data_IF_907935481708
#
_entry.id   IF_907935481708
#
_cell.length_a   1.000
_cell.length_b   1.000
_cell.length_c   1.000
_cell.angle_alpha   90.00
_cell.angle_beta   90.00
_cell.angle_gamma   90.00
#
_symmetry.space_group_name_H-M   'P 1'
#
loop_
_entity.id
_entity.type
_entity.pdbx_description
1 polymer ?
#
# COMPACT_ATOMS: atom_id res chain seq x y z
N UNK A 1 9.00 -1.21 4.55
CA UNK A 1 10.94 -1.47 4.34
C UNK A 1 11.12 -1.54 3.03
N UNK A 2 12.06 -1.79 2.42
CA UNK A 2 12.84 -2.53 1.36
C UNK A 2 13.91 -2.69 1.17
N UNK A 3 14.56 -3.92 0.56
CA UNK A 3 16.24 -4.05 0.70
C UNK A 3 16.48 -4.40 -0.92
N UNK A 4 17.51 -4.14 -1.28
CA UNK A 4 18.79 -4.90 -2.52
C UNK A 4 19.39 -5.91 -1.49
N UNK A 5 18.74 -7.21 -2.51
CA UNK A 5 19.69 -8.28 -1.78
C UNK A 5 20.38 -8.94 -2.73
N UNK A 6 21.90 -9.01 -2.30
CA UNK A 6 23.25 -9.16 -3.11
C UNK A 6 23.02 -11.06 -3.29
N UNK A 7 22.15 -11.88 -3.19
CA UNK A 7 22.27 -13.36 -3.15
C UNK A 7 22.66 -14.23 -1.56
N UNK A 8 23.70 -13.42 -0.78
CA UNK A 8 24.44 -13.57 0.79
C UNK A 8 23.64 -12.73 1.62
N UNK A 9 23.52 -11.02 1.15
CA UNK A 9 23.08 -10.40 2.32
C UNK A 9 22.93 -9.37 1.62
N UNK A 10 22.09 -8.42 2.87
CA UNK A 10 21.19 -7.54 2.03
C UNK A 10 22.31 -6.39 1.89
N UNK A 11 22.67 -5.62 0.47
CA UNK A 11 23.61 -4.88 0.06
C UNK A 11 22.94 -3.17 0.42
N UNK A 12 21.86 -3.16 0.20
CA UNK A 12 20.97 -1.47 0.28
C UNK A 12 19.90 -1.90 1.23
N UNK A 13 19.13 -1.08 1.58
CA UNK A 13 18.16 -0.95 2.63
C UNK A 13 17.53 0.95 2.72
N UNK A 14 16.45 0.74 1.82
CA UNK A 14 15.67 2.07 2.00
C UNK A 14 14.64 1.80 3.81
N UNK A 15 15.30 2.63 4.70
CA UNK A 15 15.05 2.85 5.78
C UNK A 15 13.07 2.44 5.99
N UNK A 16 12.49 2.35 7.01
CA UNK A 16 10.75 2.22 7.14
C UNK A 16 10.72 3.97 7.61
N UNK A 17 10.04 5.22 7.79
CA UNK A 17 10.05 6.06 8.25
C UNK A 17 8.42 6.52 9.08
N UNK A 18 7.68 5.17 9.20
CA UNK A 18 6.55 4.91 9.68
C UNK A 18 5.53 5.88 9.12
N UNK A 19 3.77 5.65 9.38
CA UNK A 19 3.16 5.77 8.63
C UNK A 19 2.88 7.56 8.30
N UNK A 20 3.69 8.37 9.14
CA UNK A 20 3.83 9.91 8.36
C UNK A 20 4.89 10.15 7.73
N UNK A 21 5.90 9.78 7.75
CA UNK A 21 7.35 10.08 6.99
C UNK A 21 7.26 8.85 5.76
N UNK A 22 6.88 7.80 5.49
CA UNK A 22 6.81 7.25 5.01
C UNK A 22 5.49 5.90 5.22
N UNK A 23 6.28 4.93 4.44
CA UNK A 23 4.80 3.97 4.51
C UNK A 23 4.58 3.67 3.53
N UNK A 24 4.41 4.35 2.07
CA UNK A 24 3.94 4.37 1.03
C UNK A 24 3.85 2.94 0.02
N UNK A 25 2.38 2.78 -0.11
CA UNK A 25 1.98 1.60 -0.86
C UNK A 25 1.11 0.66 0.83
N UNK A 26 1.91 1.14 1.81
CA UNK A 26 0.54 0.57 2.65
C UNK A 26 -0.84 0.94 2.72
N UNK A 27 -0.98 -0.27 3.60
CA UNK A 27 -2.50 -0.30 3.78
C UNK A 27 -3.31 1.20 4.52
N UNK A 28 -2.26 2.01 5.54
CA UNK A 28 -2.63 3.32 5.99
C UNK A 28 -2.20 4.12 5.18
N UNK A 29 -1.25 4.36 4.03
CA UNK A 29 -1.19 4.71 3.00
C UNK A 29 -2.56 5.04 2.23
N UNK A 30 -2.69 4.07 1.79
CA UNK A 30 -4.19 2.92 0.77
C UNK A 30 -5.49 4.41 1.63
N UNK A 31 -5.37 4.26 3.03
CA UNK A 31 -6.64 4.67 3.86
C UNK A 31 -6.61 6.29 3.52
N UNK A 32 -5.18 6.84 3.77
CA UNK A 32 -4.82 8.39 4.50
C UNK A 32 -5.57 8.80 2.67
N UNK A 33 -5.14 8.43 1.73
CA UNK A 33 -5.39 8.76 -0.02
C UNK A 33 -6.68 8.31 -0.10
N UNK A 34 -7.49 7.66 0.28
CA UNK A 34 -9.04 7.44 0.07
C UNK A 34 -9.56 8.53 0.98
N UNK A 35 -9.38 9.04 2.12
CA UNK A 35 -10.06 9.77 3.18
C UNK A 35 -9.52 10.99 2.62
N UNK A 36 -8.68 11.52 2.36
CA UNK A 36 -8.21 13.11 1.62
C UNK A 36 -9.03 12.72 0.13
N UNK A 37 -9.43 11.74 -0.48
CA UNK A 37 -9.73 11.85 -1.85
C UNK A 37 -11.31 12.15 -1.62
N UNK A 38 -12.23 11.36 -0.26
CA UNK A 38 -13.10 11.87 0.17
C UNK A 38 -13.51 13.02 0.76
N UNK A 39 -12.78 13.71 1.38
CA UNK A 39 -13.31 14.89 2.90
C UNK A 39 -12.80 15.82 1.79
N UNK A 40 -11.70 16.16 0.56
CA UNK A 40 -11.30 17.24 -0.53
C UNK A 40 -12.61 16.86 -1.56
N UNK A 41 -13.10 15.67 -1.67
CA UNK A 41 -14.03 16.17 -2.91
C UNK A 41 -13.57 15.43 -4.29
N UNK A 42 -12.72 14.95 -4.33
CA UNK A 42 -11.52 14.60 -5.46
C UNK A 42 -11.92 13.00 -6.54
N UNK A 43 -12.60 12.40 -5.83
CA UNK A 43 -13.30 11.40 -5.90
C UNK A 43 -14.76 11.34 -6.26
N UNK A 44 -15.26 10.82 -7.23
CA UNK A 44 -16.81 11.17 -7.86
C UNK A 44 -17.85 11.03 -6.58
N UNK A 45 -18.85 11.54 -6.77
CA UNK A 45 -19.74 11.69 -5.43
C UNK A 45 -20.65 10.15 -5.27
N UNK A 46 -20.47 9.57 -6.42
CA UNK A 46 -21.31 8.07 -6.35
C UNK A 46 -20.13 7.28 -5.33
N UNK A 47 -18.49 7.27 -5.02
CA UNK A 47 -17.64 6.55 -4.47
C UNK A 47 -17.87 7.40 -3.03
N UNK A 48 -18.07 8.84 -2.80
CA UNK A 48 -18.21 9.14 -2.05
C UNK A 48 -19.22 8.98 -0.77
N UNK A 49 -20.93 8.80 -1.80
CA UNK A 49 -22.12 7.90 -1.00
C UNK A 49 -21.53 6.85 -0.76
N UNK A 50 -20.98 5.72 -1.29
CA UNK A 50 -20.63 4.28 -1.22
C UNK A 50 -19.71 4.41 0.02
N UNK A 51 -18.79 5.38 0.29
CA UNK A 51 -18.09 5.29 1.20
C UNK A 51 -18.90 5.62 3.06
N UNK A 52 -19.34 6.76 2.63
CA UNK A 52 -20.63 7.49 3.90
C UNK A 52 -21.40 6.46 4.56
N UNK A 53 -21.93 5.87 3.48
CA UNK A 53 -23.06 4.96 3.42
C UNK A 53 -22.43 3.35 4.04
N UNK A 54 -20.95 3.21 3.62
CA UNK A 54 -20.59 1.92 4.44
C UNK A 54 -19.56 2.48 5.77
N UNK A 55 -19.75 3.73 6.16
CA UNK A 55 -18.82 4.49 7.28
C UNK A 55 -19.34 5.58 7.93
N UNK A 56 -20.44 5.64 8.37
CA UNK A 56 -21.56 6.95 8.52
C UNK A 56 -21.08 7.39 9.86
N UNK A 57 -20.41 6.39 10.40
CA UNK A 57 -19.06 7.60 12.05
C UNK A 57 -18.04 7.74 11.09
N UNK A 58 -17.50 7.64 10.42
CA UNK A 58 -16.09 8.49 9.99
C UNK A 58 -16.04 9.41 9.42
N UNK A 59 -16.94 10.58 9.60
CA UNK A 59 -16.69 12.08 9.76
C UNK A 59 -15.46 12.09 9.81
N UNK A 60 -15.41 14.15 9.43
CA UNK A 60 -13.97 14.70 9.26
C UNK A 60 -13.28 14.40 11.01
N UNK A 61 -14.30 14.60 12.02
CA UNK A 61 -13.89 15.12 13.20
C UNK A 61 -13.34 13.92 14.13
N UNK A 62 -14.47 12.39 13.51
CA UNK A 62 -13.54 11.54 14.20
C UNK A 62 -13.07 10.98 13.03
N UNK A 63 -12.17 11.28 12.22
CA UNK A 63 -10.99 11.10 11.57
C UNK A 63 -9.85 11.78 11.52
N UNK A 64 -10.41 12.69 12.00
CA UNK A 64 -8.85 13.85 12.91
C UNK A 64 -8.51 13.03 13.88
N UNK A 65 -9.60 12.87 14.78
CA UNK A 65 -9.58 12.27 16.41
C UNK A 65 -8.85 11.26 16.43
N UNK A 66 -8.73 10.23 15.42
CA UNK A 66 -8.52 8.76 15.52
C UNK A 66 -7.18 8.67 14.80
N UNK A 67 -6.45 9.79 13.94
CA UNK A 67 -5.71 10.01 13.47
C UNK A 67 -4.47 10.98 14.44
N UNK A 68 -4.96 11.81 15.01
CA UNK A 68 -3.90 12.54 15.27
C UNK A 68 -4.09 11.97 17.50
N UNK A 69 -5.31 11.41 17.80
CA UNK A 69 -5.08 11.33 19.31
C UNK A 69 -5.24 9.96 19.67
N UNK A 70 -5.75 8.98 18.37
CA UNK A 70 -5.69 7.53 18.60
C UNK A 70 -4.53 6.66 19.05
N UNK A 71 -4.44 5.24 19.75
CA UNK A 71 -3.27 4.61 20.05
C UNK A 71 -2.89 3.90 18.86
N UNK A 72 -3.65 3.62 17.78
CA UNK A 72 -3.18 3.31 16.38
C UNK A 72 -3.56 3.51 15.47
N UNK A 73 -2.75 4.98 15.11
CA UNK A 73 -3.54 5.59 13.91
C UNK A 73 -3.52 4.95 12.51
N UNK A 74 -2.05 4.50 12.43
CA UNK A 74 -2.03 3.90 11.12
C UNK A 74 -2.88 2.64 10.42
N UNK A 75 -2.97 1.76 11.92
CA UNK A 75 -3.89 0.80 11.95
C UNK A 75 -5.64 0.84 11.61
N UNK A 76 -5.76 2.06 12.38
CA UNK A 76 -7.03 2.84 11.83
C UNK A 76 -7.44 3.50 10.26
N UNK A 77 -6.20 3.82 9.68
CA UNK A 77 -5.98 4.45 8.30
C UNK A 77 -6.07 2.96 7.68
N UNK A 78 -5.48 1.85 8.21
CA UNK A 78 -5.11 0.48 7.08
C UNK A 78 -6.65 0.05 7.52
N UNK A 79 -7.79 0.47 8.43
CA UNK A 79 -9.24 -0.11 8.17
C UNK A 79 -9.72 0.33 6.60
N UNK A 80 -9.72 1.19 6.39
CA UNK A 80 -10.12 1.52 4.83
C UNK A 80 -9.83 0.77 4.13
N UNK A 81 -8.74 0.02 3.66
CA UNK A 81 -7.92 -0.89 2.35
C UNK A 81 -9.23 -1.76 2.19
N UNK A 82 -10.10 -2.88 2.75
CA UNK A 82 -11.32 -3.70 2.25
C UNK A 82 -12.66 -2.70 1.52
N UNK A 83 -12.65 -1.68 1.82
CA UNK A 83 -13.17 -0.54 1.00
C UNK A 83 -12.58 -0.53 -0.57
N UNK A 84 -11.40 -0.02 -0.80
CA UNK A 84 -10.94 0.13 -1.76
C UNK A 84 -10.80 -1.22 -2.63
N UNK A 85 -10.40 -2.52 -1.83
CA UNK A 85 -11.12 -3.62 -2.51
C UNK A 85 -11.93 -4.00 -2.99
N UNK A 86 -13.21 -3.85 -2.17
CA UNK A 86 -14.33 -4.21 -2.81
C UNK A 86 -14.61 -3.43 -3.69
N UNK A 87 -14.35 -2.24 -4.19
CA UNK A 87 -14.64 -0.94 -4.91
C UNK A 87 -13.91 -0.76 -6.36
N UNK A 88 -12.67 -1.33 -6.59
CA UNK A 88 -11.47 -1.68 -7.26
C UNK A 88 -11.84 -1.73 -8.71
N UNK A 89 -12.95 -2.09 -8.79
CA UNK A 89 -13.66 -1.70 -10.67
C UNK A 89 -13.59 -0.38 -10.56
N UNK A 90 -13.82 0.59 -9.81
CA UNK A 90 -13.98 1.91 -10.43
C UNK A 90 -13.06 2.43 -10.81
N UNK A 91 -13.13 2.92 -11.73
CA UNK A 91 -11.42 3.31 -12.21
C UNK A 91 -10.42 4.41 -11.60
N UNK A 92 -11.49 5.25 -10.90
CA UNK A 92 -11.21 6.28 -9.76
C UNK A 92 -10.37 5.45 -8.37
N UNK A 93 -10.90 4.54 -7.92
CA UNK A 93 -10.29 3.93 -7.25
C UNK A 93 -8.77 2.94 -7.47
N UNK A 94 -9.23 2.06 -8.17
CA UNK A 94 -8.18 1.76 -9.32
C UNK A 94 -6.71 2.65 -9.42
N UNK A 95 -6.86 3.36 -10.08
CA UNK A 95 -6.07 4.57 -10.58
C UNK A 95 -5.17 5.46 -8.69
N UNK A 96 -6.55 5.55 -7.99
CA UNK A 96 -5.62 6.00 -6.51
C UNK A 96 -4.89 4.75 -5.56
N UNK A 97 -5.23 3.15 -6.04
CA UNK A 97 -4.17 2.18 -5.49
C UNK A 97 -3.23 2.10 -6.30
N UNK A 98 -3.15 2.48 -7.81
CA UNK A 98 -1.87 2.14 -8.81
C UNK A 98 -1.32 3.13 -8.40
N UNK A 99 -1.79 4.65 -8.27
CA UNK A 99 -0.88 6.06 -7.56
C UNK A 99 0.05 5.31 -6.20
N UNK A 100 -0.36 5.23 -5.81
CA UNK A 100 0.21 4.80 -4.41
C UNK A 100 1.50 3.81 -4.61
N UNK A 101 0.82 2.54 -4.87
CA UNK A 101 2.59 1.98 -5.40
C UNK A 101 3.16 2.40 -6.54
N UNK A 102 2.84 3.24 -7.55
CA UNK A 102 3.76 4.08 -7.89
C UNK A 102 4.45 5.09 -7.42
N UNK A 103 4.12 5.76 -6.32
CA UNK A 103 4.76 6.39 -5.08
C UNK A 103 5.49 5.42 -4.38
N UNK A 104 4.99 4.22 -4.03
CA UNK A 104 5.82 3.47 -3.21
C UNK A 104 7.23 3.32 -4.51
N UNK A 105 7.15 2.63 -5.24
CA UNK A 105 8.02 2.60 -6.10
C UNK A 105 9.48 3.44 -6.37
N UNK A 106 8.74 4.63 -6.62
CA UNK A 106 9.65 5.88 -6.66
C UNK A 106 10.66 6.10 -5.39
N UNK A 107 10.10 6.35 -4.22
CA UNK A 107 10.71 6.75 -3.12
C UNK A 107 11.03 5.37 -2.46
N UNK A 108 10.89 4.24 -2.80
CA UNK A 108 11.79 2.80 -2.61
C UNK A 108 12.81 2.14 -2.94
N UNK A 109 12.52 2.10 -4.62
CA UNK A 109 12.72 0.74 -5.32
C UNK A 109 13.73 1.80 -6.25
N UNK A 110 13.36 2.49 -7.29
CA UNK A 110 14.13 3.31 -8.31
C UNK A 110 15.73 3.94 -8.45
N UNK A 111 15.71 3.74 -6.74
CA UNK A 111 17.45 4.77 -6.79
C UNK A 111 18.22 3.56 -6.22
N UNK A 112 17.82 2.07 -6.00
CA UNK A 112 18.78 1.09 -6.17
C UNK A 112 19.65 0.60 -7.28
N UNK A 113 20.59 0.54 -7.17
CA UNK A 113 21.43 0.02 -8.48
C UNK A 113 20.51 -1.79 -9.33
N UNK A 114 20.77 -1.11 -10.90
CA UNK A 114 20.19 -1.64 -11.37
C UNK A 114 18.70 -2.48 -11.22
N UNK A 115 18.03 -1.68 -10.16
CA UNK A 115 16.48 -1.87 -9.80
C UNK A 115 15.56 -2.33 -11.19
N UNK A 116 15.56 -2.24 -12.63
CA UNK A 116 15.05 -2.22 -13.51
C UNK A 116 15.68 -3.83 -13.81
N UNK A 117 16.19 -4.08 -13.90
CA UNK A 117 17.43 -5.11 -13.98
C UNK A 117 16.82 -6.72 -13.49
N UNK A 118 16.19 -6.09 -12.12
CA UNK A 118 15.93 -7.36 -10.96
C UNK A 118 14.95 -7.30 -11.16
N UNK A 119 13.69 -8.79 -10.12
CA UNK A 119 12.35 -8.85 -10.05
C UNK A 119 12.79 -8.16 -8.78
N UNK A 120 11.41 -7.66 -8.16
CA UNK A 120 10.86 -6.69 -6.93
C UNK A 120 9.30 -8.36 -6.53
N UNK A 121 10.33 -8.54 -5.32
CA UNK A 121 9.34 -9.55 -4.30
C UNK A 121 8.80 -9.17 -3.34
N UNK A 122 7.36 -9.30 -2.80
CA UNK A 122 7.09 -9.00 -2.04
C UNK A 122 6.06 -9.34 -1.48
N UNK A 123 6.26 -8.99 0.53
CA UNK A 123 5.37 -9.96 1.20
C UNK A 123 4.36 -9.29 1.60
N UNK A 124 3.36 -9.54 2.08
CA UNK A 124 1.95 -8.90 2.66
C UNK A 124 1.13 -8.75 1.90
N UNK A 125 -0.42 -8.55 3.10
CA UNK A 125 -1.52 -8.63 2.07
C UNK A 125 -2.10 -7.22 1.51
N UNK A 126 -1.70 -6.30 1.60
CA UNK A 126 -2.07 -5.71 0.57
C UNK A 126 -1.32 -5.77 -0.71
N UNK A 127 -0.03 -6.04 -1.02
CA UNK A 127 0.30 -6.41 -2.06
C UNK A 127 0.21 -7.62 -2.68
N UNK A 128 -0.75 -8.91 -1.89
CA UNK A 128 -1.47 -9.74 -2.19
C UNK A 128 -2.99 -9.43 -2.81
N UNK A 129 -3.68 -8.71 -2.17
CA UNK A 129 -4.83 -7.81 -2.67
C UNK A 129 -5.04 -7.15 -3.38
N UNK A 130 -4.05 -6.26 -4.07
CA UNK A 130 -3.73 -5.68 -4.86
C UNK A 130 -2.95 -5.51 -5.86
N UNK A 131 -2.46 -6.96 -6.09
CA UNK A 131 -1.43 -7.21 -7.03
C UNK A 131 -1.89 -7.04 -8.49
N UNK A 132 -3.08 -6.91 -8.83
CA UNK A 132 -2.91 -6.31 -10.74
C UNK A 132 -2.80 -4.77 -10.31
N UNK A 133 -3.27 -4.10 -9.51
CA UNK A 133 -2.29 -2.75 -9.59
C UNK A 133 -1.36 -2.41 -9.03
N UNK A 134 -0.50 -3.13 -8.60
CA UNK A 134 0.69 -3.55 -8.10
C UNK A 134 2.14 -3.44 -9.40
N UNK A 135 1.31 -4.22 -10.17
CA UNK A 135 1.88 -5.08 -11.54
C UNK A 135 2.01 -3.60 -12.20
N UNK A 136 0.78 -3.66 -12.35
CA UNK A 136 0.20 -1.98 -13.36
C UNK A 136 1.22 -0.98 -13.13
N UNK A 137 1.49 -0.53 -11.77
CA UNK A 137 1.94 0.77 -11.34
C UNK A 137 3.99 -0.06 -11.26
N UNK A 138 4.42 -1.13 -11.51
CA UNK A 138 5.38 -1.81 -11.72
C UNK A 138 5.95 -1.46 -13.09
N UNK A 139 5.02 -1.88 -14.37
CA UNK A 139 5.27 -1.87 -15.40
C UNK A 139 5.51 -0.19 -16.01
N UNK A 140 4.52 0.15 -15.59
CA UNK A 140 4.81 1.92 -15.54
C UNK A 140 6.06 2.37 -15.69
N UNK A 141 6.50 1.89 -14.31
CA UNK A 141 8.21 2.03 -13.23
C UNK A 141 9.14 1.89 -14.29
N UNK A 142 8.79 0.52 -15.63
CA UNK A 142 9.60 -0.38 -15.61
C UNK A 142 10.38 -1.16 -14.98
N UNK A 143 9.75 -1.69 -13.99
CA UNK A 143 9.64 -2.97 -12.82
C UNK A 143 9.17 -3.95 -13.38
N UNK A 144 9.89 -5.05 -13.10
CA UNK A 144 9.51 -6.39 -13.40
C UNK A 144 9.19 -7.43 -11.59
N UNK A 145 7.65 -7.49 -11.55
CA UNK A 145 7.43 -7.78 -10.22
C UNK A 145 7.49 -9.60 -10.25
N UNK A 146 8.17 -10.02 -9.57
CA UNK A 146 8.89 -11.54 -9.18
C UNK A 146 7.48 -12.08 -7.94
N UNK A 147 8.09 -12.62 -6.73
CA UNK A 147 6.82 -13.41 -5.91
C UNK A 147 6.26 -12.63 -5.51
N UNK A 148 4.95 -13.00 -5.18
CA UNK A 148 4.11 -11.59 -4.36
C UNK A 148 3.79 -13.01 -3.06
N UNK A 149 3.85 -13.08 -1.80
CA UNK A 149 3.50 -13.70 -0.56
C UNK A 149 2.62 -13.13 0.36
N UNK A 150 1.39 -13.45 0.70
CA UNK A 150 0.57 -13.13 1.30
C UNK A 150 0.41 -12.95 2.81
N UNK A 151 1.72 -14.22 3.61
CA UNK A 151 1.65 -14.39 4.66
C UNK A 151 3.08 -15.28 4.55
N UNK A 152 4.47 -14.85 5.71
CA UNK A 152 5.33 -15.22 5.45
C UNK A 152 5.46 -16.52 5.79
N UNK A 153 4.54 -17.04 7.30
CA UNK A 153 4.46 -18.40 8.17
C UNK A 153 4.74 -19.36 7.50
N UNK A 154 4.12 -19.96 6.48
CA UNK A 154 4.48 -21.43 5.74
C UNK A 154 5.60 -21.14 5.53
N UNK A 155 6.38 -20.21 4.73
CA UNK A 155 7.80 -20.00 4.45
C UNK A 155 8.87 -19.92 5.07
N UNK A 156 8.85 -19.45 6.32
CA UNK A 156 9.59 -19.34 7.67
C UNK A 156 9.60 -20.62 8.50
N UNK A 157 7.93 -21.45 8.93
CA UNK A 157 8.06 -22.49 9.26
C UNK A 157 8.69 -24.18 8.61
N UNK A 158 8.81 -23.87 7.07
CA UNK A 158 9.60 -24.47 6.21
C UNK A 158 10.93 -24.46 6.00
N UNK A 159 11.17 -23.27 6.42
CA UNK A 159 12.82 -22.54 6.06
C UNK A 159 13.34 -22.95 7.72
N UNK A 160 12.84 -23.09 8.72
CA UNK A 160 13.51 -23.49 9.82
C UNK A 160 12.95 -24.90 10.45
N UNK A 161 12.33 -25.81 9.98
CA UNK A 161 11.77 -27.06 10.05
C UNK A 161 13.05 -27.32 9.38
N UNK A 162 14.08 -27.67 8.36
CA UNK A 162 14.78 -28.40 8.21
C UNK A 162 16.04 -28.13 8.92
#
# INVERSE_FOLDING_TARGET
NCCLYGGRRITANTPPMGFILGDEGSGASLGKALLAGIFKRRLPQSVISLFTDRYPEADKAEVIRNVYRGERPAAYLASFAPFLKEHIGIPEISRLVTDEFTRFFSMNILDYDNARALPVHFIGSIAHHFAPQLRRAAADCGLTIGRITQAPMDALISFHGQ
#
